data_IF_970847278405
#
_entry.id   IF_970847278405
#
_cell.length_a   1.000
_cell.length_b   1.000
_cell.length_c   1.000
_cell.angle_alpha   90.00
_cell.angle_beta   90.00
_cell.angle_gamma   90.00
#
_symmetry.space_group_name_H-M   'P 1'
#
loop_
_entity.id
_entity.type
_entity.pdbx_description
1 polymer ?
#
# COMPACT_ATOMS: atom_id res chain seq x y z
N UNK A 1 13.76 -4.81 5.13
CA UNK A 1 13.82 -3.74 3.54
C UNK A 1 15.18 -3.80 3.44
N UNK A 2 15.66 -3.70 1.71
CA UNK A 2 16.98 -3.35 1.25
C UNK A 2 16.68 -1.91 0.61
N UNK A 3 17.77 -1.39 1.06
CA UNK A 3 17.75 -0.02 0.41
C UNK A 3 19.46 -0.17 -1.04
N UNK A 4 19.78 0.34 -2.01
CA UNK A 4 20.40 -0.11 -3.14
C UNK A 4 22.12 0.18 -2.54
N UNK A 5 22.46 -1.35 -2.26
CA UNK A 5 23.86 -1.84 -1.94
C UNK A 5 24.27 -1.71 -0.26
N UNK A 6 23.00 -1.52 0.10
CA UNK A 6 23.46 -1.84 1.78
C UNK A 6 22.84 -3.15 2.11
N UNK A 7 22.72 -3.28 3.21
CA UNK A 7 22.56 -4.49 4.28
C UNK A 7 21.45 -4.28 4.44
N UNK A 8 20.38 -5.77 4.57
CA UNK A 8 18.97 -6.37 4.90
C UNK A 8 19.11 -5.37 6.45
N UNK A 9 17.55 -4.45 6.13
CA UNK A 9 17.46 -4.09 7.59
C UNK A 9 16.03 -4.85 7.85
N UNK A 10 16.29 -5.65 9.46
CA UNK A 10 14.58 -6.33 9.56
C UNK A 10 13.87 -5.11 10.40
N UNK A 11 12.76 -5.16 10.74
CA UNK A 11 12.09 -4.19 11.10
C UNK A 11 10.62 -4.89 11.26
N UNK A 12 9.73 -4.89 12.08
CA UNK A 12 8.13 -5.47 12.40
C UNK A 12 7.18 -4.06 11.45
N UNK A 13 7.50 -3.15 11.01
CA UNK A 13 6.42 -2.44 10.45
C UNK A 13 7.09 -1.04 10.08
N UNK A 14 6.62 -0.94 8.74
CA UNK A 14 6.86 0.12 7.72
C UNK A 14 6.29 1.84 7.98
N UNK A 15 7.15 2.68 8.05
CA UNK A 15 6.25 3.78 8.03
C UNK A 15 6.85 4.43 6.57
N UNK A 16 5.90 4.99 6.46
CA UNK A 16 5.47 5.55 4.92
C UNK A 16 6.41 6.82 5.48
N UNK A 17 7.23 7.57 4.36
CA UNK A 17 7.91 8.46 3.86
C UNK A 17 7.75 9.07 3.20
N UNK A 18 6.69 10.08 2.37
CA UNK A 18 6.94 10.72 1.15
C UNK A 18 6.57 12.09 1.31
N UNK A 19 7.20 13.09 0.01
CA UNK A 19 6.39 14.73 0.15
C UNK A 19 4.98 14.92 -0.21
N UNK A 20 4.40 15.58 0.52
CA UNK A 20 2.66 15.89 -0.31
C UNK A 20 2.60 15.52 -1.51
N UNK A 21 2.28 14.76 -2.32
CA UNK A 21 1.60 15.19 -3.81
C UNK A 21 0.02 15.79 -3.90
N UNK A 22 -0.06 17.26 -4.51
CA UNK A 22 -0.78 18.35 -4.03
C UNK A 22 -2.17 17.61 -5.42
N UNK A 23 -1.69 17.21 -6.50
CA UNK A 23 -2.56 16.51 -7.39
C UNK A 23 -3.32 15.39 -6.96
N UNK A 24 -3.28 15.03 -6.07
CA UNK A 24 -3.62 13.63 -5.18
C UNK A 24 -4.36 14.11 -4.27
N UNK A 25 -6.13 14.20 -4.52
CA UNK A 25 -6.84 14.23 -3.60
C UNK A 25 -7.49 13.16 -1.88
N UNK A 26 -7.50 11.98 -2.53
CA UNK A 26 -7.52 10.65 -1.44
C UNK A 26 -6.40 10.07 -2.08
N UNK A 27 -5.34 9.31 -1.69
CA UNK A 27 -4.21 8.38 -1.89
C UNK A 27 -4.82 7.00 -1.36
N UNK A 28 -4.49 6.48 -2.27
CA UNK A 28 -4.70 4.91 -1.75
C UNK A 28 -3.40 4.58 -0.63
N UNK A 29 -3.40 3.18 -0.11
CA UNK A 29 -2.31 2.45 0.66
C UNK A 29 -1.00 2.25 -0.44
N UNK A 30 -1.54 1.32 -1.46
CA UNK A 30 -0.72 1.18 -2.77
C UNK A 30 -0.07 1.95 -3.33
N UNK A 31 -0.43 3.38 -3.46
CA UNK A 31 0.17 4.73 -4.12
C UNK A 31 1.16 5.25 -3.07
N UNK A 32 0.87 5.38 -1.50
CA UNK A 32 1.74 5.79 -0.82
C UNK A 32 3.12 4.59 -0.49
N UNK A 33 2.50 3.68 -0.37
CA UNK A 33 3.70 2.72 -0.70
C UNK A 33 4.81 2.85 -1.43
N UNK A 34 4.35 2.64 -2.80
CA UNK A 34 5.04 2.71 -3.91
C UNK A 34 6.10 3.63 -3.77
N UNK A 35 5.06 5.04 -3.65
CA UNK A 35 5.97 6.83 -3.77
C UNK A 35 7.03 6.61 -2.56
N UNK A 36 6.72 6.26 -1.58
CA UNK A 36 7.83 6.38 -0.10
C UNK A 36 8.71 4.67 -0.22
N UNK A 37 8.62 3.69 -0.96
CA UNK A 37 9.89 2.91 -1.60
C UNK A 37 10.30 3.88 -2.74
N UNK A 38 9.96 4.22 -3.59
CA UNK A 38 10.60 5.26 -4.71
C UNK A 38 11.62 6.12 -4.14
N UNK A 39 10.73 6.77 -3.25
CA UNK A 39 11.50 7.86 -2.53
C UNK A 39 12.81 7.60 -2.09
N UNK A 40 12.64 6.15 -1.06
CA UNK A 40 13.92 5.78 0.08
C UNK A 40 14.63 4.64 -0.73
N UNK A 41 14.76 4.65 -2.24
CA UNK A 41 15.27 3.24 -2.78
C UNK A 41 14.89 2.06 -2.08
N UNK A 42 13.66 1.42 -1.75
CA UNK A 42 13.21 0.79 -1.01
C UNK A 42 12.88 -0.65 -1.87
N UNK A 43 13.13 -1.61 -1.47
CA UNK A 43 12.82 -2.94 -2.17
C UNK A 43 12.43 -3.70 -0.68
N UNK A 44 11.79 -4.62 -0.79
CA UNK A 44 11.55 -6.28 -0.32
C UNK A 44 12.68 -7.16 -0.30
N UNK A 45 12.76 -7.77 0.56
CA UNK A 45 13.87 -8.90 0.27
C UNK A 45 13.23 -9.85 0.49
N UNK A 46 12.23 -10.45 1.69
CA UNK A 46 11.62 -11.23 2.23
C UNK A 46 10.14 -10.82 2.91
N UNK A 47 9.08 -11.27 2.69
CA UNK A 47 7.68 -10.39 3.41
C UNK A 47 6.94 -12.03 3.34
N UNK A 48 6.49 -11.73 4.88
CA UNK A 48 5.54 -12.49 5.56
C UNK A 48 4.01 -12.04 6.01
N UNK A 49 4.46 -10.78 6.70
CA UNK A 49 3.06 -9.95 6.90
C UNK A 49 3.73 -8.42 6.32
N UNK A 50 3.25 -7.45 6.63
CA UNK A 50 3.10 -6.05 6.34
C UNK A 50 2.42 -5.31 7.12
N UNK A 51 2.64 -4.72 8.56
CA UNK A 51 2.21 -3.57 8.95
C UNK A 51 2.44 -1.91 8.21
N UNK A 52 1.81 -1.28 7.93
CA UNK A 52 2.42 -0.07 7.28
C UNK A 52 1.53 0.97 8.29
N UNK A 53 2.56 1.99 9.05
CA UNK A 53 2.47 2.80 9.48
C UNK A 53 2.02 4.25 8.92
N UNK A 54 1.23 4.99 8.77
CA UNK A 54 1.25 6.20 7.73
C UNK A 54 2.06 7.46 8.62
N UNK A 55 2.49 8.30 7.87
CA UNK A 55 3.41 9.30 8.44
C UNK A 55 2.66 10.78 8.74
N UNK A 56 0.84 10.42 8.06
CA UNK A 56 0.07 11.50 8.57
C UNK A 56 -0.55 11.96 10.25
N UNK A 57 0.05 10.80 10.81
CA UNK A 57 -0.53 11.48 12.62
C UNK A 57 0.76 11.51 13.68
N UNK A 58 2.10 11.90 13.29
CA UNK A 58 2.73 11.89 13.99
C UNK A 58 3.24 13.34 14.80
N UNK A 59 3.03 14.52 13.78
CA UNK A 59 2.55 15.74 14.61
C UNK A 59 1.09 16.13 14.14
N UNK A 60 0.57 16.66 16.17
CA UNK A 60 -0.56 16.41 16.32
C UNK A 60 -1.57 17.38 15.32
N UNK A 61 -0.88 18.05 14.47
CA UNK A 61 -1.18 19.52 13.27
C UNK A 61 -0.69 18.90 12.00
N UNK A 62 -0.51 18.00 11.58
CA UNK A 62 -0.10 17.70 10.46
C UNK A 62 -0.58 16.38 9.98
N UNK A 63 -1.41 16.34 9.30
CA UNK A 63 -2.72 15.17 8.36
C UNK A 63 -2.24 15.83 7.13
N UNK A 64 -1.36 14.90 6.55
CA UNK A 64 -1.39 14.74 4.75
C UNK A 64 -2.11 15.01 4.24
N UNK A 65 -2.89 14.03 4.21
CA UNK A 65 -4.29 14.28 3.44
C UNK A 65 -5.29 13.72 4.33
N UNK A 66 -6.46 14.23 4.18
CA UNK A 66 -7.63 14.65 4.95
C UNK A 66 -8.09 13.00 4.95
N UNK A 67 -8.80 12.20 3.66
CA UNK A 67 -8.86 10.60 3.60
C UNK A 67 -7.53 9.61 3.48
N UNK A 68 -7.50 8.48 3.70
CA UNK A 68 -6.73 7.87 3.02
C UNK A 68 -7.44 6.54 2.70
N UNK A 69 -7.80 6.28 1.29
CA UNK A 69 -8.30 4.74 1.10
C UNK A 69 -6.92 3.36 1.45
N UNK A 70 -8.16 2.92 2.24
CA UNK A 70 -7.22 1.35 2.91
C UNK A 70 -7.07 0.69 1.59
N UNK A 71 -6.44 0.43 0.83
CA UNK A 71 -6.23 -0.82 -0.36
C UNK A 71 -6.74 -2.16 -0.18
N UNK A 72 -7.66 -2.93 -0.25
CA UNK A 72 -7.99 -4.07 0.20
C UNK A 72 -7.13 -5.21 -0.12
N UNK A 73 -6.24 -4.90 -0.98
CA UNK A 73 -5.41 -5.56 -1.57
C UNK A 73 -4.33 -4.98 -1.83
N UNK A 74 -3.07 -5.44 -1.77
CA UNK A 74 -1.39 -4.61 -1.84
C UNK A 74 -1.39 -5.62 -3.09
N UNK A 75 -0.67 -5.14 -4.21
CA UNK A 75 0.70 -5.90 -5.53
C UNK A 75 2.03 -5.21 -4.42
N UNK A 76 3.21 -6.02 -4.28
CA UNK A 76 3.85 -5.92 -3.86
C UNK A 76 4.73 -6.53 -4.78
N UNK A 77 4.52 -7.21 -6.04
CA UNK A 77 5.40 -7.66 -7.45
C UNK A 77 6.33 -6.55 -7.54
N UNK A 78 6.49 -5.62 -7.55
CA UNK A 78 7.54 -5.10 -8.09
C UNK A 78 8.18 -3.80 -7.09
N UNK A 79 7.97 -4.48 -5.76
CA UNK A 79 8.50 -3.72 -4.78
C UNK A 79 9.30 -5.07 -4.37
N UNK A 80 9.59 -6.32 -4.71
CA UNK A 80 10.89 -7.31 -4.56
C UNK A 80 11.74 -7.12 -5.26
N UNK A 81 12.94 -7.35 -4.14
CA UNK A 81 14.43 -7.29 -5.12
C UNK A 81 14.59 -8.57 -6.20
N UNK A 82 14.36 -9.64 -5.86
CA UNK A 82 14.62 -10.98 -6.65
C UNK A 82 13.47 -11.77 -7.29
N UNK A 83 12.30 -10.63 -7.54
CA UNK A 83 11.35 -11.30 -8.21
C UNK A 83 11.18 -11.27 -9.74
N UNK A 84 10.82 -12.13 -11.14
CA UNK A 84 10.96 -11.37 -12.56
C UNK A 84 10.29 -10.54 -12.23
N UNK A 85 10.49 -9.75 -12.94
CA UNK A 85 8.60 -8.91 -13.72
C UNK A 85 8.51 -8.56 -14.82
N UNK A 86 7.41 -8.60 -15.10
CA UNK A 86 6.87 -8.24 -16.92
C UNK A 86 7.19 -6.87 -17.38
N UNK A 87 8.11 -6.49 -18.61
CA UNK A 87 8.23 -5.33 -18.98
C UNK A 87 6.51 -4.89 -19.38
N UNK A 88 6.54 -3.49 -19.04
CA UNK A 88 5.30 -2.77 -19.32
C UNK A 88 5.07 -2.15 -21.10
N UNK A 89 6.26 -3.21 -21.68
CA UNK A 89 6.04 -2.52 -22.93
C UNK A 89 5.74 -3.76 -23.88
N UNK A 90 6.23 -4.82 -23.85
CA UNK A 90 6.31 -5.98 -24.73
C UNK A 90 5.57 -7.31 -23.70
N UNK A 91 5.42 -6.98 -22.35
CA UNK A 91 5.13 -8.27 -21.92
C UNK A 91 6.49 -9.12 -21.65
N UNK A 92 7.49 -9.40 -22.13
CA UNK A 92 8.87 -9.78 -21.82
C UNK A 92 8.99 -9.41 -20.51
N UNK A 93 10.32 -10.68 -20.55
CA UNK A 93 11.20 -10.57 -19.03
C UNK A 93 12.00 -8.90 -18.48
N UNK A 94 11.19 -8.55 -17.46
CA UNK A 94 12.29 -6.94 -17.45
C UNK A 94 13.35 -7.04 -17.13
N UNK A 95 14.36 -6.59 -17.35
CA UNK A 95 16.12 -6.45 -16.66
C UNK A 95 16.49 -5.09 -16.01
N UNK A 96 15.69 -3.91 -16.09
CA UNK A 96 15.74 -2.48 -16.53
C UNK A 96 14.82 -2.18 -15.37
N UNK A 97 14.86 -1.03 -14.58
CA UNK A 97 14.11 0.00 -13.70
C UNK A 97 14.06 1.08 -13.96
N UNK A 98 13.27 2.45 -13.82
CA UNK A 98 13.70 3.33 -14.33
C UNK A 98 12.78 4.03 -13.38
N UNK A 99 13.21 4.90 -12.24
CA UNK A 99 12.39 5.72 -10.92
C UNK A 99 11.97 6.86 -11.68
N UNK A 100 12.62 7.62 -12.68
CA UNK A 100 11.95 8.77 -13.29
C UNK A 100 10.89 8.71 -14.28
N UNK A 101 10.96 7.52 -14.88
CA UNK A 101 10.36 7.07 -15.64
C UNK A 101 8.66 6.55 -14.76
N UNK A 102 8.44 6.49 -13.53
CA UNK A 102 7.24 6.64 -12.78
C UNK A 102 6.37 8.00 -12.68
N UNK A 103 6.71 9.23 -12.86
CA UNK A 103 6.06 10.32 -12.83
C UNK A 103 5.25 10.45 -14.41
N UNK A 104 6.12 9.57 -15.18
CA UNK A 104 5.27 9.47 -17.06
C UNK A 104 4.40 8.98 -17.24
N UNK A 105 3.55 9.63 -16.86
CA UNK A 105 2.00 9.40 -17.23
C UNK A 105 1.74 8.68 -18.88
N UNK A 106 2.46 8.94 -19.81
CA UNK A 106 2.65 8.39 -20.95
C UNK A 106 2.54 6.67 -21.21
N UNK A 107 3.86 5.91 -20.18
CA UNK A 107 3.91 4.98 -20.13
C UNK A 107 3.13 4.65 -18.89
N UNK A 108 1.58 3.52 -18.96
CA UNK A 108 0.88 2.73 -18.00
C UNK A 108 0.97 3.78 -16.45
N UNK A 109 0.04 4.89 -16.50
CA UNK A 109 0.19 5.89 -15.27
C UNK A 109 -0.03 5.38 -14.21
N UNK A 110 0.89 5.91 -13.07
CA UNK A 110 1.00 5.35 -11.61
C UNK A 110 1.43 3.31 -11.73
N UNK A 111 2.22 3.67 -11.82
CA UNK A 111 2.95 1.92 -11.94
C UNK A 111 4.80 2.13 -12.03
N UNK A 112 5.12 1.64 -11.38
CA UNK A 112 6.85 1.39 -11.41
C UNK A 112 7.10 1.11 -13.10
N UNK A 113 8.13 1.65 -13.50
CA UNK A 113 8.26 1.34 -14.97
C UNK A 113 9.55 0.45 -15.01
N UNK A 114 9.49 -0.75 -15.43
CA UNK A 114 10.33 -1.81 -16.11
C UNK A 114 9.97 -2.24 -17.21
N UNK A 115 11.61 -2.72 -17.69
CA UNK A 115 11.49 -3.08 -18.99
C UNK A 115 12.15 -3.87 -19.60
N UNK A 116 12.42 -4.68 -20.45
CA UNK A 116 13.32 -5.57 -20.93
C UNK A 116 14.27 -4.55 -21.97
N UNK A 117 15.45 -5.18 -22.36
CA UNK A 117 16.42 -4.33 -22.72
C UNK A 117 16.36 -3.34 -24.19
N UNK A 118 15.36 -3.95 -24.94
CA UNK A 118 15.35 -3.52 -25.87
C UNK A 118 14.62 -2.15 -25.65
N UNK A 119 13.62 -2.29 -24.53
CA UNK A 119 12.33 -1.39 -24.70
C UNK A 119 12.69 -0.08 -23.71
N UNK A 120 13.93 -1.03 -22.95
CA UNK A 120 15.06 0.46 -22.15
C UNK A 120 15.10 1.11 -23.09
N UNK A 121 15.67 0.84 -23.96
CA UNK A 121 16.64 1.34 -24.89
C UNK A 121 15.81 2.39 -25.91
N UNK A 122 14.75 1.80 -26.22
CA UNK A 122 13.26 2.81 -27.18
C UNK A 122 12.88 3.97 -26.28
N UNK A 123 11.93 3.49 -25.05
CA UNK A 123 11.76 4.43 -24.03
C UNK A 123 12.78 5.34 -23.82
N UNK A 124 13.97 5.36 -23.92
CA UNK A 124 14.82 6.59 -23.24
C UNK A 124 15.33 6.80 -24.01
N UNK A 125 15.34 6.47 -25.66
CA UNK A 125 15.26 7.53 -26.97
C UNK A 125 14.60 9.03 -27.25
N UNK A 126 13.42 8.88 -26.17
CA UNK A 126 12.88 9.93 -26.59
C UNK A 126 12.90 11.13 -25.52
N UNK A 127 13.07 12.29 -26.58
CA UNK A 127 13.98 13.63 -25.53
C UNK A 127 13.29 14.12 -23.85
N UNK A 128 12.09 13.53 -23.84
CA UNK A 128 11.72 13.76 -22.17
C UNK A 128 12.95 12.59 -21.04
N UNK A 129 12.65 11.72 -21.50
CA UNK A 129 13.11 10.64 -21.07
C UNK A 129 14.65 10.21 -21.27
N UNK A 130 15.37 11.03 -21.70
CA UNK A 130 17.12 10.75 -22.53
C UNK A 130 17.97 10.97 -21.53
N UNK A 131 17.75 11.67 -19.74
CA UNK A 131 18.20 12.42 -19.11
C UNK A 131 17.82 11.78 -17.36
N UNK A 132 16.85 10.48 -18.54
CA UNK A 132 16.45 9.82 -17.07
C UNK A 132 18.01 8.33 -16.43
N UNK A 133 17.57 8.17 -15.40
CA UNK A 133 18.42 7.05 -14.83
C UNK A 133 17.82 5.71 -14.86
N UNK A 134 18.44 4.81 -15.47
CA UNK A 134 17.52 3.26 -15.02
C UNK A 134 18.48 2.61 -14.42
N UNK A 135 18.16 1.91 -13.26
CA UNK A 135 19.10 0.69 -12.72
C UNK A 135 18.70 -0.66 -13.12
N UNK A 136 19.96 -1.34 -13.26
CA UNK A 136 19.36 -3.22 -13.12
C UNK A 136 18.61 -3.84 -12.49
N UNK A 137 17.74 -4.21 -12.74
CA UNK A 137 16.85 -5.14 -11.92
C UNK A 137 17.66 -6.58 -11.46
N UNK A 138 17.72 -7.14 -10.02
CA UNK A 138 18.23 -8.55 -10.03
C UNK A 138 17.36 -9.49 -10.33
N UNK A 139 17.67 -10.01 -11.28
CA UNK A 139 16.87 -11.04 -12.60
C UNK A 139 17.53 -12.63 -12.15
N UNK A 140 16.80 -13.54 -11.32
CA UNK A 140 17.47 -14.56 -11.40
C UNK A 140 18.15 -15.36 -12.64
N UNK A 141 19.72 -16.11 -12.29
CA UNK A 141 20.72 -16.36 -13.10
C UNK A 141 19.69 -17.27 -14.60
N UNK A 142 19.10 -18.10 -13.43
CA UNK A 142 18.59 -19.30 -14.31
C UNK A 142 17.65 -18.65 -15.77
N UNK A 143 16.95 -17.20 -15.44
CA UNK A 143 16.17 -16.83 -16.36
C UNK A 143 16.56 -15.58 -17.13
N UNK A 144 18.31 -15.49 -17.37
CA UNK A 144 18.51 -14.65 -18.34
C UNK A 144 19.32 -15.65 -19.24
N UNK A 145 19.54 -16.65 -18.90
CA UNK A 145 19.95 -17.79 -19.72
C UNK A 145 19.23 -18.35 -20.90
N UNK A 146 18.37 -17.44 -21.52
CA UNK A 146 17.43 -17.64 -22.70
C UNK A 146 16.53 -18.85 -22.48
N UNK A 147 16.77 -20.26 -21.65
CA UNK A 147 15.15 -20.99 -21.45
C UNK A 147 13.95 -20.36 -21.31
N UNK A 148 13.61 -20.05 -22.64
CA UNK A 148 12.46 -19.15 -22.67
C UNK A 148 11.59 -19.66 -21.52
N UNK A 149 10.94 -18.75 -20.57
CA UNK A 149 10.43 -17.96 -19.64
C UNK A 149 8.93 -18.91 -19.70
N UNK A 150 8.43 -19.81 -20.02
CA UNK A 150 7.09 -20.78 -20.23
C UNK A 150 6.04 -20.50 -19.05
N UNK A 151 6.11 -19.74 -17.84
CA UNK A 151 5.51 -19.58 -16.91
C UNK A 151 4.79 -18.32 -16.47
N UNK A 152 3.77 -18.18 -15.74
CA UNK A 152 3.54 -16.60 -15.78
C UNK A 152 4.38 -16.38 -14.89
N UNK A 153 4.46 -14.61 -14.71
CA UNK A 153 5.26 -13.38 -14.05
C UNK A 153 4.42 -13.90 -12.38
N UNK A 154 5.30 -13.75 -11.17
CA UNK A 154 4.90 -13.81 -10.14
C UNK A 154 3.92 -12.86 -9.63
N UNK A 155 2.83 -13.00 -9.27
CA UNK A 155 1.87 -11.83 -8.66
C UNK A 155 1.52 -12.09 -7.24
N UNK A 156 2.79 -11.18 -6.47
CA UNK A 156 2.88 -11.66 -4.79
C UNK A 156 1.53 -10.01 -4.48
N UNK A 157 0.29 -10.21 -4.27
CA UNK A 157 -0.45 -10.00 -3.30
C UNK A 157 -0.53 -10.03 -1.83
N UNK A 158 -1.21 -8.67 -0.96
CA UNK A 158 -1.60 -9.75 0.35
C UNK A 158 -2.75 -8.73 0.47
N UNK A 159 -3.62 -9.17 1.56
CA UNK A 159 -5.15 -8.98 1.81
C UNK A 159 -5.15 -7.94 3.08
N UNK A 160 -5.61 -6.78 2.89
CA UNK A 160 -5.97 -6.42 4.16
C UNK A 160 -7.00 -6.20 5.06
N UNK A 161 -6.73 -7.12 6.45
CA UNK A 161 -7.07 -7.88 7.30
C UNK A 161 -7.86 -6.73 8.79
N UNK A 162 -6.23 -6.06 8.84
CA UNK A 162 -7.20 -4.70 10.37
C UNK A 162 -6.24 -3.65 9.97
N UNK A 163 -7.17 -2.17 10.19
CA UNK A 163 -7.05 -1.24 10.30
C UNK A 163 -7.12 -0.31 11.96
N UNK A 164 -5.87 0.21 12.62
CA UNK A 164 -5.43 0.74 13.19
C UNK A 164 -5.83 2.38 13.29
N UNK A 165 -7.19 2.67 13.57
CA UNK A 165 -6.98 4.12 13.99
C UNK A 165 -7.15 4.71 15.16
N UNK A 166 -6.93 6.22 15.13
CA UNK A 166 -6.85 6.98 16.24
C UNK A 166 -7.55 8.05 16.06
N UNK A 167 -8.45 9.06 17.10
CA UNK A 167 -8.90 10.22 16.55
C UNK A 167 -8.13 10.63 18.26
N UNK A 168 -7.64 11.98 17.65
CA UNK A 168 -6.76 12.56 18.90
C UNK A 168 -5.75 11.36 19.96
N UNK A 169 -6.07 10.88 20.78
CA UNK A 169 -5.67 9.84 21.94
C UNK A 169 -6.58 8.57 21.99
N UNK A 170 -7.32 8.21 21.19
CA UNK A 170 -8.40 7.06 21.76
C UNK A 170 -8.16 6.24 20.45
N UNK A 171 -7.32 5.16 20.69
CA UNK A 171 -7.07 3.94 19.74
C UNK A 171 -8.16 3.00 19.45
N UNK A 172 -8.80 2.78 18.48
CA UNK A 172 -9.44 1.68 17.95
C UNK A 172 -9.25 0.64 16.88
N UNK A 173 -9.95 -0.10 16.44
CA UNK A 173 -9.45 -1.28 15.49
C UNK A 173 -10.71 -1.66 14.58
N UNK A 174 -10.66 -1.34 13.05
CA UNK A 174 -11.27 -2.17 11.77
C UNK A 174 -10.83 -3.67 12.30
N UNK A 175 -11.69 -4.60 11.56
CA UNK A 175 -10.97 -6.16 11.47
C UNK A 175 -11.78 -6.82 10.26
N UNK A 176 -11.03 -7.02 9.76
CA UNK A 176 -11.77 -7.79 8.48
C UNK A 176 -11.64 -9.46 9.07
N UNK A 177 -13.13 -10.53 8.88
CA UNK A 177 -13.36 -11.27 9.44
C UNK A 177 -13.81 -12.57 8.52
N UNK A 178 -13.85 -11.98 7.43
CA UNK A 178 -14.05 -12.64 6.50
C UNK A 178 -13.62 -12.18 4.70
N UNK A 179 -13.43 -13.12 3.89
CA UNK A 179 -13.37 -12.73 2.25
C UNK A 179 -14.91 -11.75 1.93
N UNK A 180 -15.86 -11.96 2.44
CA UNK A 180 -17.32 -10.42 1.93
C UNK A 180 -16.87 -9.66 2.25
N UNK A 181 -16.83 -8.40 1.46
CA UNK A 181 -16.47 -7.01 1.09
C UNK A 181 -17.23 -6.16 2.46
N UNK A 182 -18.44 -6.93 2.96
CA UNK A 182 -19.05 -6.46 3.83
C UNK A 182 -18.59 -7.19 5.56
N UNK A 183 -17.91 -7.98 5.51
CA UNK A 183 -16.88 -8.74 6.87
C UNK A 183 -15.93 -7.69 7.72
N UNK A 184 -16.84 -6.96 8.02
CA UNK A 184 -15.92 -6.00 9.22
C UNK A 184 -16.81 -5.80 10.36
N UNK A 185 -15.67 -6.08 11.41
CA UNK A 185 -16.21 -5.69 12.50
C UNK A 185 -14.89 -4.17 13.28
N UNK A 186 -15.94 -3.49 14.27
CA UNK A 186 -15.38 -2.71 14.51
C UNK A 186 -14.75 -2.84 16.34
N UNK A 187 -13.74 -2.05 16.53
CA UNK A 187 -13.68 -2.48 18.57
C UNK A 187 -13.21 -1.56 18.64
N UNK A 188 -14.01 -1.13 19.93
CA UNK A 188 -13.57 0.27 21.17
C UNK A 188 -13.46 -0.45 22.44
N UNK A 189 -12.11 -0.41 22.70
CA UNK A 189 -11.79 -1.00 23.88
C UNK A 189 -12.72 -0.12 25.23
N UNK A 190 -13.12 0.89 25.03
CA UNK A 190 -13.44 1.92 25.88
C UNK A 190 -15.23 2.17 25.65
N UNK A 191 -15.62 1.62 25.21
CA UNK A 191 -17.19 1.88 24.59
C UNK A 191 -17.73 2.63 25.42
N UNK A 192 -18.25 2.27 26.17
CA UNK A 192 -18.79 2.10 27.57
C UNK A 192 -17.85 2.06 29.03
N UNK A 193 -18.62 2.75 30.30
CA UNK A 193 -17.99 2.93 31.48
C UNK A 193 -19.05 2.30 32.37
N UNK A 194 -19.18 1.49 33.11
CA UNK A 194 -19.71 1.28 34.84
C UNK A 194 -18.89 1.58 35.58
N UNK A 195 -19.48 2.59 36.60
CA UNK A 195 -18.96 3.26 37.66
C UNK A 195 -18.30 4.25 37.39
N UNK A 196 -18.10 5.50 38.40
CA UNK A 196 -16.90 7.05 38.39
C UNK A 196 -15.44 6.40 38.68
N UNK A 197 -14.88 6.63 40.20
CA UNK A 197 -13.64 6.58 39.65
C UNK A 197 -13.33 5.47 40.09
N UNK A 198 -13.99 4.19 40.65
CA UNK A 198 -13.48 2.88 40.96
C UNK A 198 -14.00 2.01 39.70
N UNK A 199 -14.71 2.53 38.76
CA UNK A 199 -15.08 1.96 37.28
C UNK A 199 -14.32 1.64 36.64
N UNK A 200 -14.97 0.52 36.02
CA UNK A 200 -14.04 -0.15 35.10
C UNK A 200 -14.88 0.53 33.30
N UNK A 201 -13.74 -0.06 32.47
CA UNK A 201 -14.19 0.47 30.73
C UNK A 201 -14.94 -1.25 30.29
N UNK A 202 -16.09 -0.58 29.71
CA UNK A 202 -16.43 -1.70 28.83
C UNK A 202 -16.34 -2.11 27.57
N UNK A 203 -15.55 -3.00 26.86
CA UNK A 203 -15.41 -3.06 25.45
C UNK A 203 -16.01 -3.50 24.77
N UNK A 204 -16.58 -3.03 23.66
CA UNK A 204 -17.79 -3.31 22.38
C UNK A 204 -17.01 -3.59 20.95
N UNK A 205 -17.59 -4.78 20.80
CA UNK A 205 -17.22 -5.19 19.25
C UNK A 205 -18.21 -5.12 18.83
N UNK A 206 -18.55 -4.52 17.22
CA UNK A 206 -19.67 -4.38 16.56
C UNK A 206 -19.87 -4.57 15.10
N UNK A 207 -20.81 -4.95 14.35
CA UNK A 207 -20.58 -5.15 13.11
C UNK A 207 -20.73 -3.51 12.43
N UNK A 208 -20.29 -3.63 11.49
CA UNK A 208 -19.96 -1.78 10.31
C UNK A 208 -19.91 -2.70 8.92
N UNK A 209 -21.12 -2.88 8.75
CA UNK A 209 -21.19 -3.43 6.94
C UNK A 209 -21.14 -2.12 6.31
N UNK A 210 -21.59 -0.88 6.84
CA UNK A 210 -21.30 0.28 5.94
C UNK A 210 -20.27 0.70 5.39
N UNK A 211 -19.10 0.23 6.24
CA UNK A 211 -17.58 0.36 5.45
C UNK A 211 -17.58 -0.13 4.06
N UNK A 212 -17.93 -1.21 3.75
CA UNK A 212 -18.34 -1.92 2.51
C UNK A 212 -18.61 -0.82 1.27
N UNK A 213 -19.97 -0.20 1.56
CA UNK A 213 -20.10 1.26 0.92
C UNK A 213 -19.14 2.00 0.10
N UNK A 214 -18.70 2.40 1.54
CA UNK A 214 -17.64 3.21 1.27
C UNK A 214 -16.24 2.74 0.55
N UNK A 215 -15.60 1.26 0.62
CA UNK A 215 -14.71 1.00 -0.10
C UNK A 215 -15.11 0.56 -1.28
N UNK A 216 -16.03 0.19 -1.60
CA UNK A 216 -16.38 0.21 -3.02
C UNK A 216 -16.69 1.84 -3.95
N UNK A 217 -16.30 2.87 -3.40
CA UNK A 217 -16.48 4.17 -4.06
C UNK A 217 -15.12 4.15 -4.36
N UNK A 218 -15.06 5.26 -6.05
CA UNK A 218 -13.57 5.46 -6.21
C UNK A 218 -12.65 6.54 -5.11
N UNK A 219 -11.51 6.43 -4.88
CA UNK A 219 -10.63 7.42 -4.11
C UNK A 219 -10.96 9.02 -5.00
N UNK A 220 -11.72 9.02 -5.87
CA UNK A 220 -12.04 10.58 -6.46
C UNK A 220 -13.41 10.70 -5.93
N UNK A 221 -14.09 9.80 -5.89
CA UNK A 221 -15.94 9.96 -5.39
C UNK A 221 -15.87 10.24 -3.96
N UNK A 222 -14.73 9.67 -3.17
CA UNK A 222 -14.59 9.93 -1.78
C UNK A 222 -13.90 11.26 -1.71
N UNK A 223 -13.09 11.81 -2.69
CA UNK A 223 -12.52 13.11 -2.21
C UNK A 223 -13.99 13.91 -2.28
N UNK A 224 -14.85 13.91 -3.21
CA UNK A 224 -15.48 15.14 -3.45
C UNK A 224 -16.45 14.82 -2.14
N UNK A 225 -16.87 13.47 -1.40
CA UNK A 225 -17.59 13.16 -0.48
C UNK A 225 -17.11 14.20 0.78
N UNK A 226 -18.30 14.84 1.56
CA UNK A 226 -17.54 15.80 2.83
C UNK A 226 -17.20 14.36 3.92
N UNK A 227 -16.47 14.90 4.40
CA UNK A 227 -16.10 13.62 5.74
C UNK A 227 -16.93 13.67 6.85
N UNK A 228 -18.11 14.70 6.90
CA UNK A 228 -19.22 14.75 8.13
C UNK A 228 -20.57 13.57 7.40
N UNK A 229 -20.52 13.69 6.04
CA UNK A 229 -21.55 12.76 6.05
C UNK A 229 -21.22 11.37 5.58
N UNK A 230 -20.14 10.72 5.95
CA UNK A 230 -19.60 9.64 6.01
C UNK A 230 -20.47 9.16 6.97
N UNK A 231 -21.22 7.86 6.99
CA UNK A 231 -22.00 7.23 7.91
C UNK A 231 -21.29 6.57 8.97
N UNK A 232 -21.30 6.45 10.61
CA UNK A 232 -21.48 5.32 10.81
C UNK A 232 -19.64 5.28 11.37
N UNK A 233 -19.06 4.07 11.47
CA UNK A 233 -17.44 4.04 11.85
C UNK A 233 -16.49 4.05 10.78
N UNK A 234 -17.13 4.19 9.19
CA UNK A 234 -16.24 3.99 8.18
C UNK A 234 -16.15 5.71 8.17
N UNK A 235 -16.23 6.70 8.79
CA UNK A 235 -15.72 7.93 8.89
C UNK A 235 -13.98 7.82 9.55
N UNK A 236 -13.89 6.91 10.49
CA UNK A 236 -12.98 6.88 11.20
C UNK A 236 -11.71 5.82 10.72
N UNK A 237 -12.07 5.17 9.73
CA UNK A 237 -11.65 4.00 8.73
C UNK A 237 -10.80 4.91 8.23
N UNK A 238 -11.55 5.88 7.23
CA UNK A 238 -11.29 6.66 6.39
C UNK A 238 -10.38 8.06 6.84
N UNK A 239 -10.42 8.70 7.52
CA UNK A 239 -10.16 10.23 8.03
C UNK A 239 -8.90 9.40 8.78
N UNK A 240 -8.89 8.57 10.27
CA UNK A 240 -8.08 8.24 11.05
C UNK A 240 -7.41 6.96 11.38
N UNK A 241 -7.38 6.67 9.71
CA UNK A 241 -6.27 5.20 9.65
C UNK A 241 -4.98 5.56 10.28
N UNK A 242 -4.12 5.11 11.03
CA UNK A 242 -3.30 4.98 11.61
C UNK A 242 -1.95 3.94 11.44
N UNK A 243 -2.19 2.73 11.20
CA UNK A 243 -1.90 1.84 10.48
C UNK A 243 -2.29 0.69 9.83
N UNK A 244 -2.52 0.66 8.73
CA UNK A 244 -3.10 -0.53 7.81
C UNK A 244 -1.98 -1.72 8.04
N UNK A 245 -2.58 -3.40 8.34
CA UNK A 245 -1.67 -4.45 8.38
C UNK A 245 -2.53 -5.18 7.27
N UNK A 246 -1.48 -5.87 6.69
CA UNK A 246 -1.38 -6.64 5.72
C UNK A 246 -0.80 -7.78 5.80
N UNK A 247 -1.42 -9.19 5.35
CA UNK A 247 -0.77 -11.00 5.38
C UNK A 247 -1.23 -11.52 4.04
N UNK A 248 -0.15 -12.15 4.19
CA UNK A 248 -0.25 -13.29 2.80
C UNK A 248 -1.84 -14.18 2.94
N UNK A 249 -2.46 -14.32 1.82
CA UNK A 249 -3.81 -14.63 1.52
C UNK A 249 -3.75 -15.99 2.05
N UNK A 250 -2.59 -17.16 2.40
CA UNK A 250 -2.66 -18.12 2.69
C UNK A 250 -2.75 -18.33 4.48
N UNK A 251 -2.47 -16.76 5.27
CA UNK A 251 -2.86 -17.18 6.58
C UNK A 251 -4.52 -16.45 7.09
N UNK A 252 -5.46 -16.24 6.61
CA UNK A 252 -6.44 -16.22 6.76
C UNK A 252 -6.75 -17.03 7.98
N UNK A 253 -7.32 -16.89 9.17
CA UNK A 253 -7.90 -17.59 9.85
C UNK A 253 -8.71 -18.55 9.79
N UNK A 254 -9.75 -18.52 8.95
CA UNK A 254 -10.68 -18.93 7.98
C UNK A 254 -11.09 -19.73 6.66
N UNK A 255 -11.49 -21.12 6.83
CA UNK A 255 -11.09 -21.91 5.77
C UNK A 255 -12.63 -22.70 5.42
#
# INVERSE_FOLDING_TARGET
FRSAGQKVQDCYFYQIFMDKKDKVGVPTIQQLLEWSFINSDLKFAEVHAILLASSSLFLKDFKMFNKIFPSLELDITDLLEDTPRECRICGGLAVYECRDCYEDGDITAGKIKQFCEKCNIQVHLHPKRKSHQHSNLCVPKELQDGMGWQSSFPCQRMELFAVLCIETSHYVAFVKYGSADSAWLFFDSMADRDGGQNGFNIPQVSLCPEVEAYLKMSPEELHTLDSKSIQGQARRLLCDAYMCMYQSPTMSLYK
#
